data_IF_598121690484
#
_entry.id   IF_598121690484
#
_cell.length_a   1.000
_cell.length_b   1.000
_cell.length_c   1.000
_cell.angle_alpha   90.00
_cell.angle_beta   90.00
_cell.angle_gamma   90.00
#
_symmetry.space_group_name_H-M   'P 1'
#
loop_
_entity.id
_entity.type
_entity.pdbx_description
1 polymer ?
#
# COMPACT_ATOMS: atom_id res chain seq x y z
N UNK A 1 37.72 -12.04 -28.59
CA UNK A 1 37.00 -11.56 -27.11
C UNK A 1 37.59 -9.81 -27.08
N UNK A 2 36.53 -9.40 -26.28
CA UNK A 2 36.88 -8.09 -26.29
C UNK A 2 37.69 -7.54 -25.25
N UNK A 3 38.26 -6.62 -25.15
CA UNK A 3 39.44 -6.45 -23.91
C UNK A 3 38.90 -5.11 -23.26
N UNK A 4 37.73 -4.89 -23.55
CA UNK A 4 36.92 -3.88 -23.35
C UNK A 4 36.63 -4.14 -21.72
N UNK A 5 37.10 -3.26 -20.66
CA UNK A 5 36.70 -3.35 -19.17
C UNK A 5 35.29 -3.72 -19.01
N UNK A 6 34.57 -2.92 -20.09
CA UNK A 6 33.41 -3.10 -19.30
C UNK A 6 32.62 -4.42 -20.03
N UNK A 7 33.42 -5.21 -21.09
CA UNK A 7 32.89 -6.46 -21.19
C UNK A 7 33.37 -7.73 -20.46
N UNK A 8 34.07 -7.57 -19.63
CA UNK A 8 34.17 -8.39 -18.95
C UNK A 8 32.89 -8.90 -17.84
N UNK A 9 32.92 -10.31 -17.12
CA UNK A 9 31.99 -10.44 -16.43
C UNK A 9 32.09 -9.30 -15.21
N UNK A 10 32.66 -9.33 -14.51
CA UNK A 10 33.15 -8.38 -12.89
C UNK A 10 32.70 -7.31 -13.34
N UNK A 11 33.57 -6.61 -14.58
CA UNK A 11 33.19 -5.16 -15.40
C UNK A 11 31.29 -4.79 -15.51
N UNK A 12 30.88 -5.87 -15.50
CA UNK A 12 29.39 -5.80 -15.54
C UNK A 12 28.66 -6.04 -14.02
N UNK A 13 29.20 -6.53 -13.54
CA UNK A 13 28.56 -6.61 -11.55
C UNK A 13 29.00 -5.27 -11.01
N UNK A 14 30.15 -4.73 -11.31
CA UNK A 14 30.53 -3.81 -10.68
C UNK A 14 29.59 -2.40 -11.00
N UNK A 15 29.24 -2.37 -12.16
CA UNK A 15 28.14 -1.26 -13.13
C UNK A 15 26.66 -1.44 -12.63
N UNK A 16 26.55 -2.65 -12.75
CA UNK A 16 24.86 -3.35 -11.70
C UNK A 16 25.18 -3.16 -10.60
N UNK A 17 26.04 -2.44 -9.71
CA UNK A 17 26.10 -2.46 -8.45
C UNK A 17 25.98 -1.28 -8.31
N UNK A 18 27.20 0.09 -8.86
CA UNK A 18 26.33 1.24 -8.75
C UNK A 18 25.36 1.71 -9.37
N UNK A 19 24.92 0.98 -10.01
CA UNK A 19 23.81 2.04 -11.01
C UNK A 19 22.83 1.62 -10.04
N UNK A 20 22.60 0.41 -9.27
CA UNK A 20 21.87 0.11 -8.13
C UNK A 20 22.21 0.85 -7.02
N UNK A 21 22.90 1.60 -6.46
CA UNK A 21 23.51 1.88 -5.40
C UNK A 21 22.00 3.84 -5.80
N UNK A 22 23.17 4.27 -6.96
CA UNK A 22 22.40 5.65 -7.71
C UNK A 22 20.91 5.48 -7.25
N UNK A 23 20.48 4.53 -8.00
CA UNK A 23 19.06 4.37 -8.04
C UNK A 23 18.20 4.27 -6.75
N UNK A 24 18.70 3.42 -5.80
CA UNK A 24 17.87 3.00 -4.29
C UNK A 24 18.54 4.47 -3.51
N UNK A 25 19.61 5.85 -3.87
CA UNK A 25 19.37 6.94 -3.36
C UNK A 25 18.38 7.49 -4.18
N UNK A 26 17.93 7.51 -5.52
CA UNK A 26 16.80 8.47 -5.66
C UNK A 26 15.69 7.92 -5.17
N UNK A 27 15.57 6.25 -4.93
CA UNK A 27 14.30 5.97 -4.58
C UNK A 27 13.90 6.22 -3.12
N UNK A 28 15.06 6.08 -2.50
CA UNK A 28 14.71 7.08 -0.91
C UNK A 28 13.96 7.92 -1.01
N UNK A 29 14.24 8.88 -1.85
CA UNK A 29 13.84 10.67 -2.00
C UNK A 29 12.29 10.71 -2.64
N UNK A 30 12.03 9.03 -3.52
CA UNK A 30 10.26 9.03 -4.25
C UNK A 30 9.43 8.46 -2.65
N UNK A 31 9.96 7.64 -2.31
CA UNK A 31 9.47 6.91 -1.05
C UNK A 31 8.93 7.68 -0.11
N UNK A 32 10.03 8.16 0.28
CA UNK A 32 9.99 9.59 1.02
C UNK A 32 8.41 10.50 0.78
N UNK A 33 8.17 10.91 -0.47
CA UNK A 33 7.05 11.52 -0.62
C UNK A 33 5.75 10.82 -0.97
N UNK A 34 6.02 9.25 -1.25
CA UNK A 34 5.01 8.20 -1.37
C UNK A 34 3.79 7.89 -0.03
N UNK A 35 5.31 7.78 0.98
CA UNK A 35 4.90 7.53 2.60
C UNK A 35 3.95 8.92 2.67
N UNK A 36 3.99 9.89 2.71
CA UNK A 36 3.34 10.99 2.94
C UNK A 36 1.96 10.73 2.23
N UNK A 37 2.14 10.54 1.21
CA UNK A 37 0.49 10.82 0.32
C UNK A 37 0.28 9.14 0.70
N UNK A 38 0.34 8.43 1.11
CA UNK A 38 -0.36 6.73 1.54
C UNK A 38 -0.86 7.26 3.16
N UNK A 39 -0.15 8.54 3.44
CA UNK A 39 -0.32 8.30 5.41
C UNK A 39 -1.99 9.67 4.84
N UNK A 40 -2.00 10.44 3.41
CA UNK A 40 -2.85 11.48 3.31
C UNK A 40 -3.99 10.82 3.19
N UNK A 41 -4.22 9.73 2.24
CA UNK A 41 -4.67 9.10 1.69
C UNK A 41 -5.39 7.84 2.12
N UNK A 42 -5.00 7.36 3.45
CA UNK A 42 -5.52 6.43 4.14
C UNK A 42 -6.88 7.26 5.01
N UNK A 43 -6.44 8.61 5.79
CA UNK A 43 -6.59 9.57 6.65
C UNK A 43 -7.99 9.98 5.71
N UNK A 44 -7.79 10.04 4.77
CA UNK A 44 -8.98 11.01 3.95
C UNK A 44 -9.74 9.95 3.23
N UNK A 45 -9.55 9.06 3.15
CA UNK A 45 -10.31 7.37 2.88
C UNK A 45 -11.35 7.17 4.05
N UNK A 46 -10.67 7.31 5.37
CA UNK A 46 -11.72 6.80 6.58
C UNK A 46 -12.73 7.99 6.56
N UNK A 47 -12.20 8.91 6.72
CA UNK A 47 -13.58 10.18 7.14
C UNK A 47 -14.08 10.58 5.45
N UNK A 48 -14.25 9.83 4.20
CA UNK A 48 -14.50 9.83 3.37
C UNK A 48 -15.72 8.79 3.31
N UNK A 49 -15.60 7.48 4.12
CA UNK A 49 -16.52 6.59 4.13
C UNK A 49 -17.48 6.63 5.69
N UNK A 50 -16.79 7.42 6.45
CA UNK A 50 -17.85 8.00 7.70
C UNK A 50 -18.40 9.02 7.30
N UNK A 51 -18.36 9.95 6.68
CA UNK A 51 -19.50 10.82 6.00
C UNK A 51 -20.26 10.59 4.96
N UNK A 52 -19.75 9.03 4.06
CA UNK A 52 -21.02 8.44 3.09
C UNK A 52 -22.22 8.12 4.29
N UNK A 53 -21.58 7.39 4.86
CA UNK A 53 -22.57 6.56 6.26
C UNK A 53 -23.51 7.96 7.08
N UNK A 54 -23.23 8.67 7.21
CA UNK A 54 -23.63 10.08 7.80
C UNK A 54 -24.75 10.52 6.83
N UNK A 55 -24.13 10.42 5.64
CA UNK A 55 -25.48 11.31 4.86
C UNK A 55 -26.60 10.48 3.86
N UNK A 56 -26.22 9.10 4.05
CA UNK A 56 -26.86 7.90 3.46
C UNK A 56 -27.99 7.31 4.40
N UNK A 57 -27.63 7.21 6.16
CA UNK A 57 -27.91 6.83 6.99
C UNK A 57 -29.61 7.01 7.11
N UNK A 58 -29.76 9.01 6.90
CA UNK A 58 -31.45 9.36 7.22
C UNK A 58 -32.25 8.49 5.35
N UNK A 59 -31.62 8.31 4.92
CA UNK A 59 -32.44 8.19 3.01
C UNK A 59 -32.51 6.66 3.42
N UNK A 60 -31.46 5.64 3.73
CA UNK A 60 -31.46 4.22 3.72
C UNK A 60 -30.36 3.85 4.57
N UNK A 61 -30.88 3.21 5.58
CA UNK A 61 -30.31 2.53 6.83
C UNK A 61 -29.75 0.91 5.90
N UNK A 62 -29.95 0.98 5.59
CA UNK A 62 -29.51 -0.42 4.89
C UNK A 62 -28.30 -0.28 4.40
N UNK A 63 -28.40 0.70 3.39
CA UNK A 63 -27.27 0.77 2.44
C UNK A 63 -26.22 1.73 3.68
N UNK A 64 -26.21 2.29 3.95
CA UNK A 64 -25.56 2.76 5.42
C UNK A 64 -24.70 2.05 6.05
N UNK A 65 -25.63 0.83 6.30
CA UNK A 65 -25.22 -0.48 7.00
C UNK A 65 -24.09 -1.21 6.54
N UNK A 66 -24.30 -1.64 4.98
CA UNK A 66 -23.15 -1.76 4.17
C UNK A 66 -22.20 -1.12 4.21
N UNK A 67 -22.12 0.38 3.79
CA UNK A 67 -21.10 1.42 4.07
C UNK A 67 -20.07 0.60 5.29
N UNK A 68 -20.69 0.75 6.49
CA UNK A 68 -19.90 0.52 7.77
C UNK A 68 -19.50 -0.88 8.16
N UNK A 69 -19.99 -2.06 7.05
CA UNK A 69 -19.35 -3.12 6.32
C UNK A 69 -18.01 -2.70 6.21
N UNK A 70 -17.94 -2.21 4.89
CA UNK A 70 -16.83 -1.92 4.10
C UNK A 70 -16.14 -1.22 5.06
N UNK A 71 -16.21 -0.33 5.25
CA UNK A 71 -15.11 0.89 6.53
C UNK A 71 -14.23 0.06 7.83
N UNK A 72 -15.29 -1.06 8.07
CA UNK A 72 -14.65 -2.02 9.04
C UNK A 72 -13.91 -2.79 8.77
N UNK A 73 -13.87 -3.27 7.07
CA UNK A 73 -13.04 -4.13 6.62
C UNK A 73 -12.05 -3.38 6.20
N UNK A 74 -12.33 -2.58 5.71
CA UNK A 74 -10.84 -1.28 5.22
C UNK A 74 -10.02 -0.88 6.48
N UNK A 75 -10.68 -0.37 6.98
CA UNK A 75 -10.21 -0.33 8.81
C UNK A 75 -8.93 -1.27 9.28
N UNK A 76 -9.58 -2.64 9.35
CA UNK A 76 -7.97 -3.83 9.33
C UNK A 76 -7.20 -3.49 8.28
N UNK A 77 -7.49 -3.55 6.53
CA UNK A 77 -6.22 -3.46 5.93
C UNK A 77 -5.32 -1.41 6.32
N UNK A 78 -6.26 -0.35 6.64
CA UNK A 78 -5.68 0.54 7.21
C UNK A 78 -4.61 0.09 8.14
N UNK A 79 -5.18 -0.52 9.39
CA UNK A 79 -4.49 -0.73 10.39
C UNK A 79 -3.00 -1.00 10.23
N UNK A 80 -3.25 -2.47 9.17
CA UNK A 80 -2.04 -2.76 8.69
C UNK A 80 -1.07 -1.55 8.06
N UNK A 81 -1.64 -1.12 7.30
CA UNK A 81 -0.75 0.07 6.45
C UNK A 81 -0.21 1.03 7.53
N UNK A 82 -1.16 1.48 8.42
CA UNK A 82 -0.46 2.58 9.59
C UNK A 82 0.71 1.74 10.47
N UNK A 83 1.00 0.45 10.68
CA UNK A 83 1.58 -0.33 11.64
C UNK A 83 3.44 -0.66 10.63
N UNK A 84 3.02 -0.51 9.34
CA UNK A 84 4.13 -0.82 8.18
C UNK A 84 4.93 1.04 8.41
N UNK A 85 3.81 1.78 8.32
CA UNK A 85 4.24 3.20 7.81
C UNK A 85 4.91 3.67 9.21
N UNK A 86 4.72 2.97 10.25
CA UNK A 86 5.56 3.31 11.22
C UNK A 86 6.78 3.03 11.93
N UNK A 87 6.79 1.59 11.07
CA UNK A 87 8.44 0.86 11.14
C UNK A 87 9.03 0.77 10.48
N UNK A 88 8.63 1.99 9.35
CA UNK A 88 9.47 2.54 8.41
C UNK A 88 9.97 3.65 8.63
N UNK A 89 9.42 4.33 9.76
CA UNK A 89 10.37 5.60 10.18
C UNK A 89 10.56 5.09 11.27
N UNK A 90 11.30 4.57 11.86
CA UNK A 90 11.86 3.74 13.07
C UNK A 90 13.15 2.91 12.26
N UNK A 91 13.28 3.21 11.10
CA UNK A 91 14.59 2.96 10.27
C UNK A 91 15.83 3.84 10.18
N UNK A 92 16.76 3.77 10.30
CA UNK A 92 18.34 4.35 10.34
C UNK A 92 17.81 5.31 9.15
N UNK A 93 18.02 6.59 9.14
CA UNK A 93 18.23 7.02 7.99
C UNK A 93 16.95 7.45 7.51
N UNK A 94 15.85 7.06 7.86
CA UNK A 94 14.84 7.71 7.27
C UNK A 94 14.38 8.92 7.88
N UNK A 95 14.28 9.90 6.60
CA UNK A 95 14.05 11.58 7.00
C UNK A 95 13.10 11.95 5.60
N UNK A 96 12.06 11.16 5.84
CA UNK A 96 10.65 11.57 5.30
C UNK A 96 9.97 11.89 6.50
N UNK A 97 7.91 12.26 5.72
CA UNK A 97 6.90 12.84 7.40
C UNK A 97 6.01 11.78 6.97
N UNK A 98 5.80 11.40 7.91
CA UNK A 98 4.57 10.32 8.15
C UNK A 98 3.12 11.40 8.54
N UNK A 99 3.29 12.15 9.14
CA UNK A 99 2.00 13.04 9.38
C UNK A 99 1.53 13.28 8.32
N UNK A 100 0.39 12.57 7.99
CA UNK A 100 -0.68 13.05 7.03
C UNK A 100 -1.14 14.47 6.38
N UNK A 101 -0.44 14.75 5.11
CA UNK A 101 -0.74 16.41 4.95
C UNK A 101 -2.17 16.86 4.35
N UNK A 102 -2.14 18.04 3.51
CA UNK A 102 -3.63 18.46 2.81
C UNK A 102 -2.96 18.21 0.94
N UNK A 103 -4.16 17.60 0.75
CA UNK A 103 -3.90 16.90 -0.89
C UNK A 103 -5.02 18.39 -1.78
N UNK A 104 -3.68 18.50 -2.39
CA UNK A 104 -4.69 20.10 -3.28
C UNK A 104 -5.56 19.69 -4.48
N UNK A 105 -5.29 18.66 -5.19
CA UNK A 105 -6.42 18.14 -6.21
C UNK A 105 -7.69 17.40 -5.25
N UNK A 106 -8.76 17.97 -6.10
CA UNK A 106 -10.19 17.46 -5.70
C UNK A 106 -10.92 17.11 -7.24
N UNK A 107 -10.46 16.12 -7.64
CA UNK A 107 -11.54 15.09 -8.52
C UNK A 107 -12.63 15.09 -8.02
N UNK A 108 -14.01 14.52 -9.10
CA UNK A 108 -15.10 13.91 -8.71
C UNK A 108 -14.75 12.88 -8.67
N UNK A 109 -15.24 11.90 -7.35
CA UNK A 109 -14.70 10.74 -7.09
C UNK A 109 -13.65 10.22 -6.28
N UNK A 110 -12.73 11.41 -6.20
CA UNK A 110 -11.74 10.81 -5.28
C UNK A 110 -12.12 10.92 -3.69
N UNK A 111 -11.24 10.41 -2.93
CA UNK A 111 -10.93 10.15 -2.20
C UNK A 111 -11.57 11.22 -1.32
N UNK A 112 -10.95 12.77 -1.40
CA UNK A 112 -11.54 13.94 -1.25
C UNK A 112 -12.48 15.06 -1.84
N UNK A 113 -13.07 13.98 -2.80
CA UNK A 113 -14.79 15.04 -3.12
C UNK A 113 -15.40 15.02 -1.85
N UNK A 114 -16.54 16.09 -1.87
CA UNK A 114 -17.34 15.78 -0.89
C UNK A 114 -17.73 15.11 -1.31
N UNK A 115 -18.16 13.93 -0.28
CA UNK A 115 -19.05 13.13 -0.52
C UNK A 115 -20.65 13.65 -0.66
N UNK A 116 -20.84 13.28 -2.17
CA UNK A 116 -22.42 13.95 -2.61
C UNK A 116 -22.89 12.43 -2.50
N UNK A 117 -23.08 11.66 -1.88
CA UNK A 117 -23.28 10.15 -1.52
C UNK A 117 -24.42 9.91 -2.29
N UNK A 118 -25.46 10.14 -3.88
CA UNK A 118 -26.19 9.90 -4.09
C UNK A 118 -26.58 8.59 -4.39
N UNK A 119 -28.12 8.35 -3.84
CA UNK A 119 -28.96 7.41 -3.84
C UNK A 119 -28.83 7.04 -4.96
N UNK A 120 -28.89 5.39 -5.77
CA UNK A 120 -29.37 4.88 -6.67
C UNK A 120 -30.82 4.73 -6.71
N UNK A 121 -31.68 5.75 -7.55
CA UNK A 121 -32.90 5.84 -8.21
C UNK A 121 -33.65 5.02 -7.97
N UNK A 122 -33.36 3.79 -7.79
CA UNK A 122 -33.95 2.63 -7.76
C UNK A 122 -34.43 2.07 -6.27
N UNK A 123 -33.43 2.95 -5.41
CA UNK A 123 -34.02 2.63 -3.56
C UNK A 123 -34.85 3.53 -3.19
N UNK A 124 -35.13 4.75 -3.91
CA UNK A 124 -36.44 5.58 -3.23
C UNK A 124 -37.89 5.03 -2.93
N UNK A 125 -38.15 5.06 -1.63
CA UNK A 125 -39.26 3.97 -1.25
C UNK A 125 -40.57 4.15 -1.97
N UNK A 126 -40.42 3.71 -2.96
CA UNK A 126 -42.09 3.06 -3.61
C UNK A 126 -42.95 3.18 -2.06
N UNK A 127 -43.81 4.36 -1.75
CA UNK A 127 -44.95 4.43 -0.93
C UNK A 127 -45.47 3.44 -1.28
N UNK A 128 -46.39 1.87 -1.17
CA UNK A 128 -47.51 1.79 -1.65
C UNK A 128 -48.03 -0.14 -0.80
N UNK A 129 -48.00 0.17 0.34
CA UNK A 129 -48.86 -1.23 0.80
C UNK A 129 -48.39 -2.56 1.18
N UNK A 130 -48.69 -3.19 2.45
CA UNK A 130 -48.45 -4.08 3.18
C UNK A 130 -48.77 -5.76 2.71
N UNK A 131 -48.04 -6.63 2.15
CA UNK A 131 -48.50 -7.66 1.78
C UNK A 131 -47.60 -8.64 3.09
N UNK A 132 -48.30 -9.60 3.78
CA UNK A 132 -48.13 -10.67 4.22
C UNK A 132 -47.29 -12.01 4.27
N UNK A 133 -46.45 -12.17 4.69
CA UNK A 133 -46.00 -13.46 4.27
C UNK A 133 -43.96 -13.85 5.21
N UNK A 134 -44.59 -13.74 6.07
CA UNK A 134 -43.24 -14.86 6.85
C UNK A 134 -43.61 -16.28 6.89
N UNK A 135 -42.33 -17.25 7.38
CA UNK A 135 -40.41 -16.99 7.19
C UNK A 135 -40.38 -18.62 6.26
N UNK A 136 -38.81 -18.73 6.46
CA UNK A 136 -38.30 -19.77 6.03
C UNK A 136 -37.30 -19.94 6.47
N UNK A 137 -36.77 -20.33 7.52
CA UNK A 137 -35.38 -20.71 8.28
C UNK A 137 -34.68 -21.70 7.30
N UNK A 138 -33.51 -22.05 6.69
CA UNK A 138 -32.36 -22.70 7.32
C UNK A 138 -31.33 -22.69 6.40
N UNK A 139 -30.08 -22.97 7.47
CA UNK A 139 -29.16 -23.58 6.83
C UNK A 139 -27.89 -22.79 6.03
N UNK A 140 -26.56 -22.32 6.29
CA UNK A 140 -25.35 -23.02 7.07
C UNK A 140 -24.27 -22.40 7.74
N UNK A 141 -24.11 -22.46 8.58
CA UNK A 141 -22.58 -21.76 8.86
C UNK A 141 -21.44 -23.11 9.20
N UNK A 142 -21.14 -23.14 8.72
CA UNK A 142 -19.37 -23.99 8.91
C UNK A 142 -18.56 -23.20 7.91
N UNK A 143 -17.62 -23.19 9.23
CA UNK A 143 -16.01 -23.57 9.70
C UNK A 143 -15.27 -23.50 7.79
N UNK A 144 -14.40 -23.09 8.73
CA UNK A 144 -13.19 -23.04 9.89
C UNK A 144 -11.79 -22.96 9.70
N UNK A 145 -11.11 -22.15 10.09
CA UNK A 145 -9.75 -21.63 10.16
C UNK A 145 -8.46 -22.42 9.45
N UNK A 146 -7.48 -22.28 9.32
CA UNK A 146 -6.08 -22.86 8.97
C UNK A 146 -5.39 -21.70 8.24
N UNK A 147 -4.26 -21.25 9.05
CA UNK A 147 -3.11 -20.49 8.35
C UNK A 147 -2.12 -21.61 7.96
N UNK A 148 -1.42 -21.45 6.26
CA UNK A 148 -0.43 -22.39 5.65
C UNK A 148 0.52 -20.87 6.17
N UNK A 149 2.06 -20.94 6.91
CA UNK A 149 3.34 -21.63 6.95
C UNK A 149 3.85 -20.63 5.50
N UNK A 150 4.34 -19.68 6.35
CA UNK A 150 5.25 -18.81 5.62
C UNK A 150 6.88 -19.07 5.93
N UNK A 151 7.52 -20.07 4.81
CA UNK A 151 8.78 -20.66 5.14
C UNK A 151 9.72 -19.14 4.37
N UNK A 152 10.35 -18.89 5.34
CA UNK A 152 11.36 -17.72 5.56
C UNK A 152 12.77 -18.40 4.54
N UNK A 153 12.87 -18.24 3.60
CA UNK A 153 13.80 -18.47 2.63
C UNK A 153 15.31 -17.46 2.79
N UNK A 154 15.85 -17.75 3.78
CA UNK A 154 17.23 -16.79 3.98
C UNK A 154 18.53 -17.26 3.51
N UNK A 155 18.37 -16.84 2.43
CA UNK A 155 19.51 -16.83 1.26
C UNK A 155 20.23 -15.74 0.54
N UNK A 156 21.01 -15.22 1.33
CA UNK A 156 21.42 -13.62 0.86
C UNK A 156 23.27 -13.61 1.40
N UNK A 157 24.28 -14.71 1.81
CA UNK A 157 25.18 -13.55 2.45
C UNK A 157 26.45 -14.05 1.74
N UNK A 158 26.49 -15.20 0.81
CA UNK A 158 27.59 -15.66 0.06
C UNK A 158 28.00 -14.83 -1.29
N UNK A 159 27.18 -14.18 -1.88
CA UNK A 159 27.25 -13.62 -3.07
C UNK A 159 27.89 -11.76 -3.12
N UNK A 160 27.86 -11.04 -1.70
CA UNK A 160 27.90 -9.97 -1.09
C UNK A 160 29.86 -10.17 -0.91
N UNK A 161 30.23 -11.08 -0.30
CA UNK A 161 31.69 -11.00 -0.06
C UNK A 161 32.23 -11.36 -1.75
N UNK A 162 32.16 -11.99 -2.63
CA UNK A 162 32.76 -12.02 -3.87
C UNK A 162 33.09 -10.86 -4.56
N UNK A 163 31.17 -10.15 -4.79
CA UNK A 163 30.98 -9.08 -5.20
C UNK A 163 31.83 -7.82 -4.96
N UNK A 164 32.45 -8.05 -3.45
CA UNK A 164 33.27 -6.81 -2.75
C UNK A 164 34.58 -6.98 -3.37
N UNK A 165 35.25 -8.24 -3.00
CA UNK A 165 36.47 -8.68 -3.71
C UNK A 165 36.65 -8.55 -4.69
N UNK A 166 35.49 -8.59 -5.82
CA UNK A 166 35.62 -7.84 -7.33
C UNK A 166 36.00 -6.59 -7.83
N UNK A 167 34.93 -5.60 -6.58
CA UNK A 167 35.47 -4.54 -6.74
C UNK A 167 36.49 -3.69 -6.11
N UNK A 168 37.13 -4.53 -5.27
CA UNK A 168 38.39 -4.33 -4.54
C UNK A 168 39.60 -4.58 -5.54
N UNK A 169 39.94 -5.75 -6.52
CA UNK A 169 40.24 -5.58 -7.29
C UNK A 169 40.40 -4.65 -8.38
N UNK A 170 39.25 -4.04 -8.89
CA UNK A 170 39.46 -3.05 -9.69
C UNK A 170 39.88 -1.85 -9.48
N UNK A 171 39.81 -1.22 -8.12
CA UNK A 171 40.28 -0.19 -7.66
C UNK A 171 41.82 -0.56 -7.08
N UNK A 172 42.19 -1.24 -7.25
CA UNK A 172 43.77 -1.84 -6.96
C UNK A 172 44.52 -1.95 -8.14
N UNK A 173 44.20 -2.42 -9.56
CA UNK A 173 44.46 -2.46 -11.00
C UNK A 173 44.91 -0.66 -11.78
N UNK A 174 43.83 0.03 -10.59
CA UNK A 174 43.25 1.35 -11.10
C UNK A 174 44.35 2.31 -10.92
N UNK A 175 45.25 1.97 -9.76
CA UNK A 175 46.37 2.63 -8.57
C UNK A 175 47.48 2.35 -9.31
N UNK A 176 48.16 1.38 -10.14
CA UNK A 176 48.95 1.08 -10.50
C UNK A 176 49.65 1.20 -12.39
N UNK A 177 48.46 2.67 -12.45
CA UNK A 177 48.90 3.26 -13.63
C UNK A 177 49.34 4.67 -14.02
#
# INVERSE_FOLDING_TARGET
MSHRPWAKPAGRLAMDFYFKACHAREEIKRLNIEIHQVATYLRDEDKYLQICEEQICPASPALAYQIRIHYIKQGCLNAHHVLHLLDIVKLPGFSGMIVPGERTQTGVGESRSIPMAKLPSLLVPVSHSPWVGQPSEDNICKQRDSPEDLEEEEEEDEHVEEASEAVLGILEVSEDT
#
